data_IF_879114969404
#
_entry.id   IF_879114969404
#
_cell.length_a   1.000
_cell.length_b   1.000
_cell.length_c   1.000
_cell.angle_alpha   90.00
_cell.angle_beta   90.00
_cell.angle_gamma   90.00
#
_symmetry.space_group_name_H-M   'P 1'
#
loop_
_entity.id
_entity.type
_entity.pdbx_description
1 polymer ?
#
# COMPACT_ATOMS: atom_id res chain seq x y z
N UNK A 1 -4.18 -31.95 0.96
CA UNK A 1 -4.72 -30.74 -0.36
C UNK A 1 -4.05 -29.45 0.74
N UNK A 2 -2.85 -28.72 0.08
CA UNK A 2 -2.61 -27.54 0.77
C UNK A 2 -3.70 -26.24 -0.30
N UNK A 3 -4.40 -26.23 -0.03
CA UNK A 3 -5.36 -24.63 -0.58
C UNK A 3 -4.65 -23.74 -1.49
N UNK A 4 -5.35 -23.58 -2.81
CA UNK A 4 -4.68 -23.01 -3.41
C UNK A 4 -5.00 -21.78 -3.73
N UNK A 5 -4.15 -20.93 -4.43
CA UNK A 5 -4.24 -19.88 -5.07
C UNK A 5 -3.41 -18.10 -3.63
N UNK A 6 -1.91 -18.48 -4.17
CA UNK A 6 -0.98 -17.67 -3.56
C UNK A 6 -1.29 -16.95 -4.79
N UNK A 7 -1.99 -15.95 -4.77
CA UNK A 7 -2.45 -15.09 -6.45
C UNK A 7 -1.08 -13.83 -6.27
N UNK A 8 -0.18 -14.49 -6.68
CA UNK A 8 0.67 -13.41 -7.35
C UNK A 8 0.63 -13.22 -8.54
N UNK A 9 -0.57 -12.39 -8.55
CA UNK A 9 -0.98 -12.02 -9.83
C UNK A 9 -0.46 -10.73 -9.87
N UNK A 10 0.77 -10.79 -10.82
CA UNK A 10 1.57 -10.05 -11.67
C UNK A 10 2.63 -8.62 -10.90
N UNK A 11 3.50 -8.38 -10.71
CA UNK A 11 4.17 -7.38 -10.47
C UNK A 11 4.39 -6.63 -11.65
N UNK A 12 3.25 -6.87 -12.36
CA UNK A 12 3.18 -5.99 -13.70
C UNK A 12 3.03 -4.66 -13.83
N UNK A 13 4.06 -3.63 -13.43
CA UNK A 13 4.01 -2.41 -13.98
C UNK A 13 2.38 -1.97 -13.04
N UNK A 14 2.02 -1.41 -12.31
CA UNK A 14 0.59 -1.40 -11.37
C UNK A 14 0.98 0.27 -11.83
N UNK A 15 0.72 1.02 -12.61
CA UNK A 15 0.66 2.63 -13.35
C UNK A 15 -0.28 3.06 -11.67
N UNK A 16 0.88 3.67 -10.25
CA UNK A 16 0.05 4.17 -9.17
C UNK A 16 -0.67 5.22 -9.44
N UNK A 17 -0.55 6.14 -10.55
CA UNK A 17 -1.69 6.88 -10.93
C UNK A 17 -2.95 7.03 -11.17
N UNK A 18 -3.09 5.65 -11.44
CA UNK A 18 -4.37 5.03 -11.57
C UNK A 18 -5.09 4.62 -10.19
N UNK A 19 -4.29 4.62 -9.48
CA UNK A 19 -5.16 4.08 -8.11
C UNK A 19 -5.50 5.31 -7.26
N UNK A 20 -7.05 4.75 -7.38
CA UNK A 20 -7.83 5.42 -6.19
C UNK A 20 -7.39 5.87 -4.97
N UNK A 21 -8.04 7.17 -4.73
CA UNK A 21 -7.58 7.84 -3.39
C UNK A 21 -8.15 6.79 -1.93
N UNK A 22 -7.42 5.90 -0.98
CA UNK A 22 -7.72 5.45 -0.40
C UNK A 22 -8.76 6.40 1.05
N UNK A 23 -8.69 7.81 0.98
CA UNK A 23 -9.69 8.28 2.12
C UNK A 23 -10.69 8.02 1.88
N UNK A 24 -11.42 7.98 3.04
CA UNK A 24 -12.80 7.54 3.22
C UNK A 24 -13.07 6.28 3.03
N UNK A 25 -12.41 5.33 2.41
CA UNK A 25 -12.33 3.64 2.46
C UNK A 25 -11.52 2.97 4.01
N UNK A 26 -10.48 3.35 4.65
CA UNK A 26 -10.00 3.52 5.40
C UNK A 26 -9.34 4.34 6.01
N UNK A 27 -9.51 4.11 7.52
CA UNK A 27 -9.02 5.02 8.76
C UNK A 27 -7.88 4.36 9.26
N UNK A 28 -6.85 5.18 10.04
CA UNK A 28 -5.63 4.78 10.69
C UNK A 28 -5.92 4.67 11.99
N UNK A 29 -5.70 3.50 12.60
CA UNK A 29 -5.97 4.10 14.12
C UNK A 29 -4.59 3.72 15.04
N UNK A 30 -3.03 2.55 14.61
CA UNK A 30 -2.29 2.84 15.45
C UNK A 30 -1.33 2.46 14.56
N UNK A 31 -0.21 2.60 14.97
CA UNK A 31 1.14 2.19 14.56
C UNK A 31 1.42 0.61 15.03
N UNK A 32 1.34 -0.41 13.96
CA UNK A 32 1.99 -1.76 14.91
C UNK A 32 3.32 -2.26 14.49
N UNK A 33 3.99 -1.51 13.46
CA UNK A 33 5.04 -2.07 13.14
C UNK A 33 5.86 -0.86 12.48
N UNK A 34 7.45 -1.04 11.72
CA UNK A 34 8.37 -0.49 11.15
C UNK A 34 8.30 -1.39 10.14
N UNK A 35 8.35 -1.96 9.01
CA UNK A 35 8.45 -2.50 7.92
C UNK A 35 9.68 -1.40 7.02
N UNK A 36 10.42 -2.34 5.89
CA UNK A 36 11.19 -2.20 5.37
C UNK A 36 11.14 -0.93 4.14
N UNK A 37 10.42 -0.99 3.80
CA UNK A 37 9.67 0.46 2.98
C UNK A 37 8.88 1.76 3.61
N UNK A 38 8.53 1.98 4.96
CA UNK A 38 7.71 2.41 5.56
C UNK A 38 7.15 1.93 6.90
N UNK A 39 6.22 2.77 7.32
CA UNK A 39 5.54 2.33 8.13
C UNK A 39 4.10 1.32 8.38
N UNK A 40 3.65 0.35 8.99
CA UNK A 40 2.19 -0.32 9.46
C UNK A 40 1.80 0.34 10.18
N UNK A 41 0.36 0.53 9.28
CA UNK A 41 -0.92 0.99 10.56
C UNK A 41 -1.79 -0.17 10.53
N UNK A 42 -2.44 -0.28 12.04
CA UNK A 42 -3.57 -1.05 11.88
C UNK A 42 -4.91 -0.10 11.35
N UNK A 43 -5.87 -0.40 10.25
CA UNK A 43 -6.62 0.55 9.65
C UNK A 43 -7.93 -0.22 9.44
N UNK A 44 -9.13 0.95 9.38
CA UNK A 44 -10.16 0.04 9.96
C UNK A 44 -10.66 0.75 8.56
N UNK A 45 -11.40 -0.23 7.92
CA UNK A 45 -12.65 -0.27 6.73
C UNK A 45 -14.06 0.46 7.18
N UNK A 46 -14.01 1.92 6.75
CA UNK A 46 -15.02 2.84 6.84
C UNK A 46 -16.61 2.35 7.36
N UNK A 47 -16.56 1.62 5.99
CA UNK A 47 -18.00 1.13 5.79
C UNK A 47 -18.44 -0.48 6.83
N UNK A 48 -17.13 -0.79 6.57
CA UNK A 48 -17.61 -2.61 7.15
C UNK A 48 -16.95 -2.59 8.91
N UNK A 49 -16.10 -1.81 9.02
CA UNK A 49 -15.71 -2.04 10.27
C UNK A 49 -14.40 -3.32 10.24
N UNK A 50 -14.08 -4.04 9.12
CA UNK A 50 -13.18 -4.65 9.36
C UNK A 50 -11.96 -4.00 9.49
N UNK A 51 -11.37 -4.61 10.15
CA UNK A 51 -9.40 -4.70 10.11
C UNK A 51 -8.63 -4.70 9.31
N UNK A 52 -7.53 -3.73 8.88
CA UNK A 52 -6.38 -4.41 7.92
C UNK A 52 -5.19 -4.12 8.33
N UNK A 53 -4.27 -4.37 7.78
CA UNK A 53 -2.90 -4.00 7.52
C UNK A 53 -2.60 -2.91 6.63
N UNK A 54 -1.99 -2.10 6.79
CA UNK A 54 -2.26 -0.87 6.54
C UNK A 54 -0.09 -0.23 6.03
N UNK A 55 0.21 -0.72 4.54
CA UNK A 55 1.99 -0.21 4.31
C UNK A 55 1.59 1.11 4.20
N UNK A 56 2.40 2.23 4.38
CA UNK A 56 2.35 3.50 4.42
C UNK A 56 3.86 4.19 4.00
N UNK A 57 3.77 4.23 2.48
CA UNK A 57 5.37 4.85 2.02
C UNK A 57 5.46 6.02 1.03
N UNK A 58 6.64 6.77 1.14
CA UNK A 58 6.50 7.70 0.87
C UNK A 58 6.94 7.22 -0.99
N UNK A 59 6.99 7.64 -1.60
CA UNK A 59 6.98 7.60 -3.28
C UNK A 59 7.71 8.94 -4.21
N UNK A 60 8.56 8.32 -4.18
CA UNK A 60 9.03 9.60 -5.36
C UNK A 60 9.22 9.26 -6.69
N UNK A 61 8.84 10.53 -6.88
CA UNK A 61 8.33 10.21 -8.92
C UNK A 61 10.07 10.54 -9.04
N UNK A 62 10.55 9.49 -9.97
CA UNK A 62 11.92 9.13 -10.40
C UNK A 62 11.66 9.53 -12.02
N UNK A 63 11.56 11.54 -11.94
CA UNK A 63 11.23 12.46 -12.93
C UNK A 63 12.31 14.06 -12.67
N UNK A 64 13.54 13.43 -12.76
CA UNK A 64 14.66 14.59 -13.16
C UNK A 64 15.89 14.05 -13.78
N UNK A 65 16.01 14.95 -14.87
CA UNK A 65 17.17 14.81 -15.90
C UNK A 65 18.63 14.74 -15.51
N UNK A 66 18.41 15.55 -14.18
CA UNK A 66 19.85 15.95 -13.49
C UNK A 66 20.60 15.03 -12.52
N UNK A 67 20.22 14.08 -12.74
CA UNK A 67 20.92 12.78 -12.04
C UNK A 67 21.31 11.94 -13.50
N UNK A 68 21.32 12.43 -14.82
CA UNK A 68 22.47 11.99 -16.05
C UNK A 68 23.41 13.41 -15.66
N UNK A 69 24.50 13.14 -15.42
CA UNK A 69 25.65 13.67 -15.70
C UNK A 69 27.14 12.43 -15.45
#
# INVERSE_FOLDING_TARGET
MMSRDCSARSLELTDLSSLRDPAGIFELVEVVGNGTYGQVYKGRHVKTGQLAAIKVMDVTEVGHPAYLT
#
